data_IF_396187911423
#
_entry.id   IF_396187911423
#
_cell.length_a   1.000
_cell.length_b   1.000
_cell.length_c   1.000
_cell.angle_alpha   90.00
_cell.angle_beta   90.00
_cell.angle_gamma   90.00
#
_symmetry.space_group_name_H-M   'P 1'
#
loop_
_entity.id
_entity.type
_entity.pdbx_description
1 polymer ?
#
# COMPACT_ATOMS: atom_id res chain seq x y z
N UNK A 1 22.89 -24.03 -22.76
CA UNK A 1 22.41 -23.07 -21.44
C UNK A 1 22.92 -22.51 -21.00
N UNK A 2 22.93 -20.96 -21.56
CA UNK A 2 23.91 -20.02 -20.77
C UNK A 2 23.50 -20.01 -19.63
N UNK A 3 23.12 -19.74 -17.95
CA UNK A 3 22.77 -19.01 -16.67
C UNK A 3 23.60 -17.53 -16.84
N UNK A 4 22.85 -16.72 -16.95
CA UNK A 4 23.27 -15.59 -16.67
C UNK A 4 23.52 -15.49 -15.24
N UNK A 5 24.36 -14.83 -15.04
CA UNK A 5 24.56 -14.28 -13.86
C UNK A 5 24.00 -13.24 -13.93
N UNK A 6 22.94 -12.67 -13.33
CA UNK A 6 22.89 -11.57 -12.73
C UNK A 6 23.63 -10.62 -11.97
N UNK A 7 24.53 -9.56 -12.80
CA UNK A 7 25.19 -8.84 -12.24
C UNK A 7 24.90 -8.34 -10.61
N UNK A 8 25.39 -8.90 -10.02
CA UNK A 8 25.15 -8.17 -8.63
C UNK A 8 25.23 -6.81 -8.43
N UNK A 9 23.81 -5.59 -8.56
CA UNK A 9 24.19 -4.75 -8.00
C UNK A 9 25.43 -4.23 -6.93
N UNK A 10 26.25 -3.58 -6.82
CA UNK A 10 27.50 -2.97 -6.24
C UNK A 10 27.09 -2.52 -5.51
N UNK A 11 26.29 -1.62 -5.46
CA UNK A 11 25.51 -0.95 -4.47
C UNK A 11 24.04 -1.10 -4.02
N UNK A 12 23.88 -1.14 -2.62
CA UNK A 12 22.97 -1.74 -2.02
C UNK A 12 21.71 -0.48 -1.26
N UNK A 13 21.07 -0.53 -1.63
CA UNK A 13 19.50 -0.02 -0.93
C UNK A 13 19.08 -0.66 -0.17
N UNK A 14 18.56 0.39 1.12
CA UNK A 14 17.61 -0.43 2.26
C UNK A 14 16.41 -0.72 1.49
N UNK A 15 15.99 -2.16 1.77
CA UNK A 15 14.46 -2.37 1.60
C UNK A 15 13.33 -1.42 2.92
N UNK A 16 12.90 -0.66 1.42
CA UNK A 16 11.68 0.11 1.96
C UNK A 16 10.09 -0.03 1.72
N UNK A 17 10.35 -1.35 1.10
CA UNK A 17 8.44 -1.29 0.23
C UNK A 17 8.86 -2.74 -0.43
N UNK A 18 7.83 -3.32 -0.86
CA UNK A 18 7.63 -4.37 -1.53
C UNK A 18 7.99 -4.41 -2.80
N UNK A 19 8.59 -5.50 -3.22
CA UNK A 19 9.36 -5.78 -4.53
C UNK A 19 8.11 -6.15 -5.16
N UNK A 20 8.63 -6.46 -6.66
CA UNK A 20 7.82 -7.64 -7.54
C UNK A 20 8.01 -9.20 -6.82
N UNK A 21 8.86 -9.25 -6.59
CA UNK A 21 8.98 -10.54 -5.83
C UNK A 21 8.34 -10.95 -4.51
N UNK A 22 7.67 -10.07 -3.86
CA UNK A 22 7.20 -10.52 -2.55
C UNK A 22 5.81 -10.61 -2.64
N UNK A 23 5.41 -10.07 -3.68
CA UNK A 23 4.12 -10.06 -3.85
C UNK A 23 3.69 -12.01 -5.06
N UNK A 24 2.31 -12.19 -4.08
CA UNK A 24 2.15 -12.92 -5.38
C UNK A 24 0.15 -12.51 -5.79
N UNK A 25 -0.06 -13.08 -6.99
CA UNK A 25 -0.71 -12.60 -8.08
C UNK A 25 -1.69 -13.34 -7.48
N UNK A 26 -3.36 -13.30 -6.99
CA UNK A 26 -4.26 -14.76 -7.38
C UNK A 26 -5.14 -14.09 -8.07
N UNK A 27 -5.20 -15.05 -8.79
CA UNK A 27 -6.11 -15.33 -10.61
C UNK A 27 -7.58 -16.04 -10.23
N UNK A 28 -8.58 -16.09 -10.63
CA UNK A 28 -10.05 -16.53 -10.20
C UNK A 28 -9.66 -16.68 -12.34
N UNK A 29 -9.45 -18.11 -12.16
CA UNK A 29 -9.33 -19.17 -13.92
C UNK A 29 -11.26 -19.19 -14.61
N UNK A 30 -11.93 -18.60 -14.03
CA UNK A 30 -13.47 -18.55 -14.19
C UNK A 30 -13.69 -17.58 -14.65
N UNK A 31 -13.12 -16.65 -14.14
CA UNK A 31 -13.70 -15.07 -14.37
C UNK A 31 -12.80 -14.26 -15.62
N UNK A 32 -13.18 -13.88 -16.64
CA UNK A 32 -12.29 -13.14 -17.44
C UNK A 32 -12.20 -12.45 -17.24
N UNK A 33 -12.25 -11.58 -16.66
CA UNK A 33 -12.15 -10.30 -16.01
C UNK A 33 -10.58 -10.54 -15.44
N UNK A 34 -10.92 -11.46 -14.13
CA UNK A 34 -9.65 -11.72 -13.12
C UNK A 34 -8.37 -12.14 -13.82
N UNK A 35 -8.49 -12.92 -15.24
CA UNK A 35 -7.83 -13.44 -16.41
C UNK A 35 -6.78 -12.15 -16.56
N UNK A 36 -7.59 -11.25 -17.30
CA UNK A 36 -6.58 -10.02 -17.78
C UNK A 36 -6.03 -9.31 -16.80
N UNK A 37 -6.72 -8.66 -15.99
CA UNK A 37 -6.13 -8.14 -14.72
C UNK A 37 -5.19 -8.51 -14.31
N UNK A 38 -4.89 -9.79 -13.99
CA UNK A 38 -4.01 -10.82 -13.65
C UNK A 38 -2.65 -10.84 -14.43
N UNK A 39 -3.14 -11.00 -15.68
CA UNK A 39 -1.96 -11.61 -16.84
C UNK A 39 -1.59 -9.79 -17.25
N UNK A 40 -2.01 -9.23 -17.00
CA UNK A 40 -1.57 -7.31 -17.38
C UNK A 40 -0.54 -6.85 -15.77
N UNK A 41 -1.52 -7.27 -14.83
CA UNK A 41 -0.28 -6.70 -13.82
C UNK A 41 0.80 -7.63 -13.63
N UNK A 42 0.67 -8.79 -14.03
CA UNK A 42 2.48 -9.96 -14.05
C UNK A 42 3.15 -9.18 -15.40
N UNK A 43 2.93 -8.69 -16.09
CA UNK A 43 3.87 -8.41 -17.32
C UNK A 43 4.33 -6.72 -17.02
N UNK A 44 3.23 -6.28 -16.54
CA UNK A 44 3.33 -4.49 -16.23
C UNK A 44 4.72 -4.48 -15.02
N UNK A 45 4.23 -5.18 -14.10
CA UNK A 45 4.62 -5.25 -12.80
C UNK A 45 6.22 -6.02 -12.53
N UNK A 46 6.44 -7.07 -13.68
CA UNK A 46 7.46 -7.81 -13.72
C UNK A 46 7.04 -9.17 -12.88
N UNK A 47 6.05 -9.11 -12.28
CA UNK A 47 5.93 -10.81 -10.89
C UNK A 47 6.16 -12.01 -11.68
N UNK A 48 7.16 -12.20 -10.71
CA UNK A 48 7.33 -14.01 -11.34
C UNK A 48 6.66 -14.50 -11.24
N UNK A 49 6.60 -15.76 -12.45
CA UNK A 49 5.83 -16.63 -12.52
C UNK A 49 5.35 -17.81 -11.76
N UNK A 50 6.37 -17.98 -10.56
CA UNK A 50 6.16 -18.84 -9.72
C UNK A 50 5.38 -17.97 -8.60
N UNK A 51 5.00 -17.01 -8.62
CA UNK A 51 4.64 -16.06 -7.63
C UNK A 51 2.69 -15.74 -8.45
N UNK A 52 2.60 -16.40 -9.57
CA UNK A 52 1.33 -16.89 -10.12
C UNK A 52 0.16 -17.82 -9.45
N UNK A 53 -0.58 -17.38 -8.92
CA UNK A 53 -1.69 -18.34 -7.95
C UNK A 53 -3.05 -18.32 -8.74
N UNK A 54 -3.18 -19.41 -9.55
CA UNK A 54 -4.30 -19.99 -10.42
C UNK A 54 -5.12 -20.52 -9.64
N UNK A 55 -6.29 -19.86 -9.99
CA UNK A 55 -7.50 -21.34 -8.75
C UNK A 55 -8.86 -21.05 -9.55
N UNK A 56 -10.30 -21.95 -9.40
CA UNK A 56 -11.18 -21.37 -9.89
C UNK A 56 -12.15 -21.26 -8.79
N UNK A 57 -13.35 -20.53 -8.68
CA UNK A 57 -14.18 -20.86 -7.51
C UNK A 57 -15.14 -19.54 -8.59
N UNK A 58 -16.63 -19.73 -8.25
CA UNK A 58 -17.37 -18.83 -8.78
C UNK A 58 -17.53 -17.31 -7.90
N UNK A 59 -17.68 -16.13 -8.75
CA UNK A 59 -17.43 -15.15 -8.58
C UNK A 59 -18.73 -14.24 -9.00
N UNK A 60 -20.06 -15.28 -8.94
CA UNK A 60 -21.23 -14.79 -9.16
C UNK A 60 -21.62 -13.67 -7.64
N UNK A 61 -21.10 -14.04 -6.69
CA UNK A 61 -21.46 -13.59 -5.09
C UNK A 61 -20.55 -12.55 -4.59
N UNK A 62 -21.26 -11.57 -4.16
CA UNK A 62 -20.47 -10.74 -3.37
C UNK A 62 -19.70 -10.75 -2.20
N UNK A 63 -20.17 -12.28 -1.66
CA UNK A 63 -19.67 -12.64 -0.51
C UNK A 63 -19.52 -13.96 -0.90
N UNK A 64 -18.73 -14.87 -0.07
CA UNK A 64 -17.97 -16.08 -0.21
C UNK A 64 -18.30 -16.64 1.10
N UNK A 65 -18.74 -18.16 1.06
CA UNK A 65 -19.26 -18.88 1.95
C UNK A 65 -18.03 -19.20 2.79
N UNK A 66 -17.75 -19.26 4.45
CA UNK A 66 -16.48 -19.46 5.01
C UNK A 66 -16.41 -21.29 4.29
N UNK A 67 -16.68 -21.71 4.13
CA UNK A 67 -16.62 -23.44 3.52
C UNK A 67 -15.93 -23.10 1.96
N UNK A 68 -16.50 -22.32 1.37
CA UNK A 68 -15.44 -21.94 0.07
C UNK A 68 -14.17 -21.51 0.24
N UNK A 69 -14.15 -20.18 1.43
CA UNK A 69 -13.39 -19.78 1.99
C UNK A 69 -11.92 -20.66 2.25
N UNK A 70 -12.54 -21.68 3.18
CA UNK A 70 -11.64 -22.42 3.93
C UNK A 70 -10.66 -23.21 2.46
N UNK A 71 -11.53 -23.84 1.45
CA UNK A 71 -10.84 -24.72 0.88
C UNK A 71 -9.80 -23.82 -0.71
N UNK A 72 -10.72 -22.39 -0.35
CA UNK A 72 -9.63 -21.82 -1.37
C UNK A 72 -8.19 -21.41 -1.10
N UNK A 73 -8.37 -20.78 0.43
CA UNK A 73 -7.23 -20.72 1.42
C UNK A 73 -6.58 -21.82 1.45
N UNK A 74 -6.80 -22.58 1.68
CA UNK A 74 -5.74 -24.14 1.70
C UNK A 74 -5.13 -24.26 0.54
N UNK A 75 -5.84 -24.58 -0.59
CA UNK A 75 -5.35 -23.99 -2.37
C UNK A 75 -3.98 -23.02 -2.11
N UNK A 76 -4.70 -21.69 -1.83
CA UNK A 76 -3.85 -20.08 -1.84
C UNK A 76 -2.41 -20.68 -0.87
N UNK A 77 -2.50 -21.02 0.16
CA UNK A 77 -1.23 -21.48 1.11
C UNK A 77 -0.54 -22.48 0.67
N UNK A 78 -1.10 -23.28 -0.02
CA UNK A 78 -0.01 -24.92 -0.74
C UNK A 78 0.41 -23.87 -1.81
N UNK A 79 -0.12 -23.21 -2.67
CA UNK A 79 0.26 -22.65 -3.60
C UNK A 79 1.69 -21.36 -3.64
N UNK A 80 1.74 -20.56 -2.18
CA UNK A 80 2.20 -19.79 -2.04
C UNK A 80 3.29 -20.14 -1.93
N UNK A 81 4.96 -19.47 -2.62
CA UNK A 81 6.17 -19.61 -2.13
C UNK A 81 6.60 -19.10 -0.64
N UNK A 82 7.35 -19.42 0.14
CA UNK A 82 7.42 -18.64 1.26
C UNK A 82 8.05 -17.66 1.14
N UNK A 83 8.76 -17.33 0.23
CA UNK A 83 9.22 -15.64 0.30
C UNK A 83 8.56 -14.43 -0.28
N UNK A 84 7.39 -14.98 -0.45
CA UNK A 84 6.04 -14.11 -0.39
C UNK A 84 5.29 -13.56 0.65
N UNK A 85 5.58 -11.89 0.79
CA UNK A 85 5.36 -11.69 1.92
C UNK A 85 3.78 -10.89 2.04
N UNK A 86 2.97 -10.55 0.44
CA UNK A 86 2.08 -10.32 0.38
C UNK A 86 1.07 -10.82 -0.84
N UNK A 87 -0.52 -10.50 -0.78
CA UNK A 87 -1.02 -10.88 -2.41
C UNK A 87 -1.80 -9.47 -3.07
N UNK A 88 -1.36 -9.76 -4.08
CA UNK A 88 -2.47 -8.91 -5.07
C UNK A 88 -3.46 -9.80 -5.49
N UNK A 89 -4.90 -9.35 -5.48
CA UNK A 89 -5.94 -10.18 -5.72
C UNK A 89 -7.00 -9.91 -6.96
N UNK A 90 -6.66 -10.12 -8.01
CA UNK A 90 -7.26 -9.84 -9.58
C UNK A 90 -8.65 -9.79 -9.57
N UNK A 91 -9.44 -9.49 -8.88
CA UNK A 91 -10.94 -9.47 -8.73
C UNK A 91 -11.62 -8.41 -7.98
N UNK A 92 -12.58 -7.96 -8.26
CA UNK A 92 -13.62 -7.29 -7.55
C UNK A 92 -14.65 -7.86 -6.62
N UNK A 93 -14.81 -9.03 -7.34
CA UNK A 93 -15.91 -9.82 -6.54
C UNK A 93 -15.44 -11.16 -6.49
N UNK A 94 -15.77 -11.99 -5.53
CA UNK A 94 -16.32 -12.17 -3.86
C UNK A 94 -15.03 -10.90 -2.90
N UNK A 95 -15.65 -9.90 -2.28
CA UNK A 95 -14.72 -8.84 -1.38
C UNK A 95 -14.99 -9.15 0.01
N UNK A 96 -16.18 -10.35 0.64
CA UNK A 96 -16.83 -10.57 2.05
C UNK A 96 -16.66 -12.18 2.04
N UNK A 97 -16.50 -12.68 3.17
CA UNK A 97 -16.16 -14.05 3.96
C UNK A 97 -16.72 -13.66 4.93
N UNK A 98 -18.44 -13.87 5.27
CA UNK A 98 -19.24 -13.96 6.37
C UNK A 98 -19.08 -12.39 6.88
N UNK A 99 -18.29 -12.15 8.05
CA UNK A 99 -18.70 -11.22 8.64
C UNK A 99 -16.64 -10.16 8.56
N UNK A 100 -15.58 -11.15 7.86
CA UNK A 100 -14.78 -10.37 7.48
C UNK A 100 -14.46 -9.62 5.96
N UNK A 101 -13.68 -9.02 5.49
CA UNK A 101 -13.50 -8.94 4.58
C UNK A 101 -12.29 -9.67 3.84
N UNK A 102 -12.70 -9.83 2.38
CA UNK A 102 -11.98 -11.02 1.51
C UNK A 102 -10.23 -10.53 2.11
N UNK A 103 -9.65 -9.50 1.78
CA UNK A 103 -8.75 -9.33 2.22
C UNK A 103 -8.28 -9.16 3.40
N UNK A 104 -8.70 -9.18 4.39
CA UNK A 104 -8.30 -9.42 5.60
C UNK A 104 -8.44 -10.95 6.37
N UNK A 105 -9.59 -11.55 5.52
CA UNK A 105 -9.43 -13.59 5.75
C UNK A 105 -8.52 -13.75 5.18
N UNK A 106 -8.00 -13.43 4.01
CA UNK A 106 -7.06 -14.07 3.32
C UNK A 106 -5.47 -13.55 4.32
N UNK A 107 -5.44 -12.18 4.79
CA UNK A 107 -4.15 -12.42 5.79
C UNK A 107 -4.07 -13.01 6.79
N UNK A 108 -5.20 -13.51 7.73
CA UNK A 108 -5.49 -14.13 8.79
C UNK A 108 -6.04 -15.20 9.15
N UNK A 109 -6.70 -15.73 8.06
CA UNK A 109 -7.81 -16.55 8.12
C UNK A 109 -8.85 -16.35 8.56
N UNK A 110 -10.29 -17.16 8.53
CA UNK A 110 -11.26 -16.82 8.79
C UNK A 110 -11.21 -17.14 10.12
N UNK A 111 -11.85 -15.73 10.99
CA UNK A 111 -11.39 -15.93 12.81
C UNK A 111 -12.64 -15.45 13.41
N UNK A 112 -13.56 -15.48 13.83
CA UNK A 112 -14.35 -14.80 14.83
C UNK A 112 -14.54 -13.32 15.22
N UNK A 113 -13.17 -13.76 16.20
CA UNK A 113 -12.76 -13.01 16.79
C UNK A 113 -12.13 -11.62 16.39
N UNK A 114 -12.22 -11.63 14.55
CA UNK A 114 -11.79 -10.70 13.89
C UNK A 114 -13.34 -9.77 13.49
N UNK A 115 -14.62 -10.28 13.82
CA UNK A 115 -16.06 -10.06 13.65
C UNK A 115 -15.99 -8.96 14.49
N UNK A 116 -16.58 -8.19 14.25
CA UNK A 116 -17.50 -7.08 14.78
C UNK A 116 -19.00 -7.71 15.38
N UNK A 117 -18.85 -7.73 16.93
CA UNK A 117 -20.40 -8.40 17.53
C UNK A 117 -21.07 -6.90 18.36
N UNK A 118 -22.38 -6.70 17.94
CA UNK A 118 -22.97 -5.65 18.35
C UNK A 118 -21.95 -4.31 18.91
N UNK A 119 -20.96 -3.95 17.59
CA UNK A 119 -20.08 -2.33 18.09
C UNK A 119 -18.83 -2.87 18.66
N UNK A 120 -18.41 -4.09 19.42
CA UNK A 120 -17.41 -4.30 20.00
C UNK A 120 -16.02 -4.24 19.13
N UNK A 121 -15.01 -3.71 20.09
CA UNK A 121 -13.57 -4.06 19.54
C UNK A 121 -13.29 -5.25 18.63
N UNK A 122 -12.45 -5.39 17.66
CA UNK A 122 -12.00 -6.96 16.86
C UNK A 122 -10.75 -6.87 17.27
N UNK A 123 -9.90 -7.98 17.42
CA UNK A 123 -8.82 -8.57 17.41
C UNK A 123 -7.88 -7.60 16.47
N UNK A 124 -6.78 -6.97 16.86
CA UNK A 124 -5.88 -6.31 16.50
C UNK A 124 -4.66 -6.66 15.72
N UNK A 125 -4.27 -5.79 14.56
CA UNK A 125 -3.48 -6.68 13.53
C UNK A 125 -2.30 -6.26 14.21
N UNK A 126 -1.44 -7.22 14.27
CA UNK A 126 0.26 -7.63 14.29
C UNK A 126 1.28 -5.91 14.00
N UNK A 127 0.39 -5.85 12.49
CA UNK A 127 1.19 -5.26 11.54
C UNK A 127 0.70 -3.89 11.71
N UNK A 128 -0.22 -3.52 12.61
CA UNK A 128 -0.38 -1.82 12.91
C UNK A 128 0.81 -1.24 13.50
N UNK A 129 1.34 -0.37 12.36
CA UNK A 129 2.46 0.83 12.86
C UNK A 129 3.74 0.11 13.04
N UNK A 130 3.90 -1.20 12.49
CA UNK A 130 4.94 -2.02 12.88
C UNK A 130 6.40 -1.81 11.80
N UNK A 131 7.40 -1.88 12.24
CA UNK A 131 8.52 -1.62 11.46
C UNK A 131 9.03 -2.03 10.61
N UNK A 132 8.59 -3.69 10.58
CA UNK A 132 8.55 -4.85 9.89
C UNK A 132 8.39 -4.42 8.11
N UNK A 133 8.93 -5.32 7.24
CA UNK A 133 9.08 -5.21 5.88
C UNK A 133 8.67 -6.98 5.56
N UNK A 134 8.97 -7.22 6.34
CA UNK A 134 8.74 -8.99 6.35
C UNK A 134 7.29 -9.50 7.03
N UNK A 135 6.15 -9.18 6.67
CA UNK A 135 5.27 -9.59 7.43
C UNK A 135 4.58 -11.43 7.39
N UNK A 136 5.13 -12.03 6.46
CA UNK A 136 4.95 -12.94 6.17
C UNK A 136 5.69 -13.94 7.49
N UNK A 137 7.24 -13.51 7.63
CA UNK A 137 7.94 -13.84 8.04
C UNK A 137 8.29 -13.69 9.68
N UNK A 138 7.70 -12.50 9.76
CA UNK A 138 7.62 -11.64 11.43
C UNK A 138 6.32 -12.07 12.17
N UNK A 139 5.19 -11.92 11.39
CA UNK A 139 3.72 -11.93 12.02
C UNK A 139 2.95 -13.37 11.86
N UNK A 140 3.67 -13.84 10.49
CA UNK A 140 2.86 -14.88 10.33
C UNK A 140 1.79 -14.70 9.22
N UNK A 141 1.30 -13.43 9.02
CA UNK A 141 0.40 -12.87 8.12
C UNK A 141 0.93 -12.32 6.60
N UNK A 142 -0.40 -12.71 5.60
CA UNK A 142 -0.01 -11.84 4.38
C UNK A 142 -0.74 -10.76 3.75
N UNK A 143 -0.41 -9.55 3.94
CA UNK A 143 -1.58 -8.61 3.62
C UNK A 143 -1.83 -8.81 1.97
N UNK A 144 -3.51 -8.60 2.06
CA UNK A 144 -4.09 -9.19 0.61
C UNK A 144 -4.45 -7.38 -0.08
N UNK A 145 -4.27 -7.21 -1.14
CA UNK A 145 -5.16 -5.89 -1.38
C UNK A 145 -5.89 -6.00 -3.07
N UNK A 146 -6.79 -5.85 -3.27
CA UNK A 146 -7.43 -5.80 -4.54
C UNK A 146 -7.24 -4.95 -5.63
N UNK A 147 -7.18 -5.48 -6.53
CA UNK A 147 -6.91 -4.51 -8.07
C UNK A 147 -8.37 -4.58 -8.29
N UNK A 148 -9.11 -3.52 -8.00
CA UNK A 148 -10.21 -3.92 -8.13
C UNK A 148 -11.03 -2.67 -8.85
N UNK A 149 -12.01 -2.63 -9.69
CA UNK A 149 -12.86 -2.02 -10.53
C UNK A 149 -13.91 -2.81 -11.55
N UNK A 150 -14.69 -2.29 -12.41
CA UNK A 150 -15.82 -2.33 -12.84
C UNK A 150 -15.50 -3.35 -14.47
N UNK A 151 -14.19 -2.96 -14.84
CA UNK A 151 -13.71 -2.92 -16.29
C UNK A 151 -11.85 -3.29 -16.42
N UNK A 152 -11.70 -3.80 -17.29
CA UNK A 152 -10.42 -4.03 -17.65
C UNK A 152 -9.84 -2.72 -17.61
N UNK A 153 -10.15 -1.82 -18.62
CA UNK A 153 -9.68 -0.23 -18.68
C UNK A 153 -9.47 0.58 -17.57
N UNK A 154 -10.11 0.37 -16.72
CA UNK A 154 -10.32 0.98 -15.06
C UNK A 154 -9.30 -0.06 -14.43
N UNK A 155 -9.03 -0.72 -14.35
CA UNK A 155 -8.11 -1.38 -13.66
C UNK A 155 -6.57 -0.88 -14.38
N UNK A 156 -6.84 -1.62 -15.72
CA UNK A 156 -5.20 -0.98 -16.30
C UNK A 156 -5.22 0.14 -15.81
N UNK A 157 -5.85 1.27 -16.28
CA UNK A 157 -5.14 3.01 -15.47
C UNK A 157 -5.07 2.73 -14.36
N UNK A 158 -5.77 2.00 -13.51
CA UNK A 158 -5.13 2.14 -11.96
C UNK A 158 -3.79 1.44 -12.04
N UNK A 159 -3.76 0.60 -12.60
CA UNK A 159 -1.59 -0.18 -12.33
C UNK A 159 -1.34 0.79 -13.31
N UNK A 160 -1.26 1.57 -14.36
CA UNK A 160 -0.45 2.20 -14.75
C UNK A 160 -0.05 3.72 -14.32
N UNK A 161 -0.85 3.74 -13.11
CA UNK A 161 -0.76 5.34 -13.14
C UNK A 161 0.01 4.78 -11.56
N UNK A 162 -0.42 3.42 -10.98
CA UNK A 162 0.18 2.55 -9.90
C UNK A 162 1.88 2.73 -10.16
N UNK A 163 2.80 2.33 -11.22
CA UNK A 163 3.71 2.33 -11.88
C UNK A 163 3.88 3.83 -12.42
N UNK A 164 3.15 4.70 -12.99
CA UNK A 164 4.24 6.02 -12.81
C UNK A 164 4.04 6.58 -11.68
N UNK A 165 3.61 6.44 -10.29
CA UNK A 165 3.76 7.01 -8.98
C UNK A 165 5.64 6.34 -8.58
N UNK A 166 6.04 5.40 -8.85
CA UNK A 166 7.30 4.35 -8.39
C UNK A 166 8.19 5.76 -8.62
N UNK A 167 9.00 6.39 -7.60
CA UNK A 167 10.26 6.67 -7.15
C UNK A 167 10.00 8.17 -8.05
N UNK A 168 8.53 8.88 -8.04
CA UNK A 168 8.21 10.30 -8.58
C UNK A 168 8.00 11.29 -7.62
N UNK A 169 8.36 10.87 -6.45
CA UNK A 169 7.83 12.01 -4.89
C UNK A 169 7.28 12.87 -5.42
N UNK A 170 5.96 13.02 -5.43
CA UNK A 170 4.94 13.68 -6.39
C UNK A 170 4.76 14.87 -5.45
N UNK A 171 4.79 16.69 -5.71
CA UNK A 171 4.24 17.65 -4.99
C UNK A 171 2.83 17.29 -4.88
N UNK A 172 2.44 17.21 -3.86
CA UNK A 172 1.01 16.66 -3.67
C UNK A 172 0.45 17.23 -2.22
N UNK A 173 -0.39 18.04 -2.16
CA UNK A 173 -1.58 18.20 -1.01
C UNK A 173 -2.49 17.21 -0.04
N UNK A 174 -2.12 17.20 1.05
CA UNK A 174 -2.58 16.36 2.06
C UNK A 174 -4.21 17.32 2.34
N UNK A 175 -5.24 16.36 1.81
CA UNK A 175 -6.47 17.14 2.18
C UNK A 175 -7.34 16.30 3.72
N UNK A 176 -7.43 16.65 4.68
CA UNK A 176 -8.24 16.14 5.75
C UNK A 176 -9.14 16.96 6.47
N UNK A 177 -10.17 16.26 6.15
CA UNK A 177 -11.75 16.89 5.67
C UNK A 177 -12.60 16.83 7.59
N UNK A 178 -12.70 17.42 8.01
CA UNK A 178 -13.55 17.63 9.36
C UNK A 178 -14.54 17.67 8.96
N UNK A 179 -15.90 16.73 8.66
CA UNK A 179 -16.80 16.94 8.36
C UNK A 179 -18.35 17.48 9.08
N UNK A 180 -19.70 17.48 9.02
CA UNK A 180 -21.05 17.81 9.84
C UNK A 180 -21.42 16.54 9.95
N UNK A 181 -20.94 15.20 9.34
CA UNK A 181 -21.22 14.07 10.26
C UNK A 181 -20.80 13.53 11.29
N UNK A 182 -21.84 14.16 12.41
CA UNK A 182 -20.44 13.85 13.24
C UNK A 182 -20.63 12.03 13.89
N UNK A 183 -21.44 11.41 13.48
CA UNK A 183 -20.67 9.92 13.20
C UNK A 183 -19.72 9.47 12.13
N UNK A 184 -19.54 9.85 11.26
CA UNK A 184 -18.53 9.57 10.27
C UNK A 184 -16.94 10.28 10.55
N UNK A 185 -17.28 11.41 11.20
CA UNK A 185 -16.47 12.75 11.78
C UNK A 185 -15.24 11.82 13.04
N UNK A 186 -15.06 10.85 13.28
CA UNK A 186 -14.39 10.46 14.45
C UNK A 186 -12.97 10.46 14.64
N UNK A 187 -12.55 10.23 12.95
CA UNK A 187 -11.50 10.35 12.74
C UNK A 187 -10.64 12.15 12.63
N UNK A 188 -11.23 12.73 12.86
CA UNK A 188 -10.70 14.43 12.64
C UNK A 188 -10.37 14.65 14.16
N UNK A 189 -11.03 13.91 15.37
CA UNK A 189 -9.93 14.43 16.27
C UNK A 189 -8.61 14.11 16.26
N UNK A 190 -8.02 13.48 15.69
CA UNK A 190 -6.87 13.22 15.40
C UNK A 190 -5.76 13.88 14.22
N UNK A 191 -6.77 14.56 13.73
CA UNK A 191 -6.02 15.62 12.34
C UNK A 191 -4.96 16.61 13.28
N UNK A 192 -5.60 17.12 14.29
CA UNK A 192 -4.22 18.27 14.18
C UNK A 192 -2.94 17.71 15.23
N UNK A 193 -3.20 16.70 15.70
CA UNK A 193 -1.95 15.84 15.80
C UNK A 193 -0.65 15.58 14.35
N UNK A 194 -2.02 14.78 13.85
CA UNK A 194 -1.33 14.25 11.88
C UNK A 194 -0.55 15.39 11.84
N UNK A 195 -1.39 16.40 11.58
CA UNK A 195 -0.80 17.83 10.96
C UNK A 195 0.89 18.06 11.52
N UNK A 196 0.97 18.06 13.11
CA UNK A 196 1.95 18.06 14.17
C UNK A 196 3.25 17.32 13.39
N UNK A 197 3.00 16.00 13.41
CA UNK A 197 4.05 14.84 13.42
C UNK A 197 4.67 14.48 11.72
N UNK A 198 3.70 14.99 11.01
CA UNK A 198 4.08 15.31 9.74
C UNK A 198 4.45 16.66 8.70
N UNK A 199 4.48 17.87 9.85
CA UNK A 199 4.90 18.99 9.34
C UNK A 199 6.31 18.97 8.95
N UNK A 200 6.59 19.39 7.71
CA UNK A 200 7.83 19.40 7.13
C UNK A 200 7.99 17.91 6.08
N UNK A 201 6.86 17.52 6.01
CA UNK A 201 6.68 16.10 5.39
C UNK A 201 5.95 16.13 4.25
N UNK A 202 4.78 17.00 4.56
CA UNK A 202 3.64 17.02 3.27
C UNK A 202 3.29 18.08 3.76
N UNK A 203 2.34 18.95 2.32
CA UNK A 203 1.95 20.27 2.79
C UNK A 203 0.61 19.37 3.25
N UNK A 204 -0.21 19.88 4.63
CA UNK A 204 -1.18 19.50 4.86
C UNK A 204 -2.25 20.79 5.36
N UNK A 205 -3.38 20.43 4.65
CA UNK A 205 -4.74 21.33 4.98
C UNK A 205 -5.51 20.02 6.22
N UNK A 206 -6.28 21.03 7.03
CA UNK A 206 -7.31 20.50 7.84
C UNK A 206 -8.86 21.45 7.48
N UNK A 207 -9.40 21.23 6.87
CA UNK A 207 -10.55 21.44 6.53
C UNK A 207 -11.65 21.18 6.93
N UNK A 208 -12.82 22.66 7.39
CA UNK A 208 -14.27 21.92 8.07
C UNK A 208 -15.26 22.56 6.91
N UNK A 209 -15.44 21.55 6.10
CA UNK A 209 -15.95 21.23 4.97
C UNK A 209 -16.10 19.43 4.69
N UNK A 210 -17.61 19.17 3.97
CA UNK A 210 -18.15 18.08 3.63
C UNK A 210 -17.18 17.58 2.19
N UNK A 211 -16.83 18.41 1.75
CA UNK A 211 -15.78 17.97 0.27
C UNK A 211 -15.09 19.25 -0.27
N UNK A 212 -14.21 18.98 -0.99
CA UNK A 212 -13.64 19.78 -2.09
C UNK A 212 -13.80 19.60 -3.39
N UNK A 213 -13.95 20.97 -4.42
CA UNK A 213 -13.63 20.69 -5.73
C UNK A 213 -12.68 21.40 -6.12
N UNK A 214 -12.32 21.43 -7.73
CA UNK A 214 -11.44 22.04 -8.66
C UNK A 214 -10.04 21.82 -8.17
N UNK A 215 -9.54 20.92 -7.32
CA UNK A 215 -8.36 20.43 -6.73
C UNK A 215 -7.15 20.18 -7.79
N UNK A 216 -6.25 20.11 -8.43
CA UNK A 216 -5.47 18.93 -8.88
C UNK A 216 -4.16 18.56 -8.66
N UNK A 217 -4.32 18.84 -7.06
CA UNK A 217 -2.81 18.63 -6.73
C UNK A 217 -3.36 17.42 -5.04
N UNK A 218 -4.26 16.64 -5.32
CA UNK A 218 -5.12 15.59 -4.68
C UNK A 218 -3.78 14.26 -4.35
N UNK A 219 -2.80 14.29 -3.40
CA UNK A 219 -2.11 13.66 -2.69
C UNK A 219 -2.71 12.56 -2.04
N UNK A 220 -2.96 12.70 -0.47
CA UNK A 220 -4.05 12.22 0.24
C UNK A 220 -5.30 13.08 0.69
N UNK A 221 -6.27 12.02 0.59
CA UNK A 221 -7.76 12.77 0.67
C UNK A 221 -8.16 11.31 2.09
N UNK A 222 -8.82 12.47 3.42
CA UNK A 222 -9.08 11.46 4.00
C UNK A 222 -10.10 12.06 4.50
N UNK A 223 -11.54 11.30 4.86
CA UNK A 223 -12.49 12.46 5.33
C UNK A 223 -13.36 11.31 5.48
N UNK A 224 -14.61 11.59 6.23
CA UNK A 224 -15.86 10.94 6.78
C UNK A 224 -17.17 10.96 6.45
N UNK A 225 -18.05 10.31 5.47
CA UNK A 225 -19.16 10.74 4.86
C UNK A 225 -20.22 9.64 4.77
N UNK A 226 -21.05 9.77 4.22
CA UNK A 226 -21.86 8.04 3.47
C UNK A 226 -21.82 7.98 2.15
N UNK A 227 -21.09 9.88 1.52
CA UNK A 227 -21.21 9.90 0.12
C UNK A 227 -20.20 11.18 -0.21
N UNK A 228 -19.11 11.22 -0.76
CA UNK A 228 -18.15 12.42 -0.93
C UNK A 228 -18.41 12.94 -1.86
N UNK A 229 -18.51 13.70 -2.52
CA UNK A 229 -19.42 14.54 -3.75
C UNK A 229 -18.26 15.37 -4.12
N UNK A 230 -17.95 15.49 -5.60
CA UNK A 230 -17.05 16.71 -6.34
C UNK A 230 -15.71 15.69 -6.77
N UNK A 231 -15.74 14.31 -6.47
CA UNK A 231 -14.60 13.83 -6.84
C UNK A 231 -14.16 13.36 -8.26
N UNK A 232 -15.34 14.01 -9.35
CA UNK A 232 -15.02 14.05 -10.58
C UNK A 232 -14.25 15.57 -10.84
N UNK A 233 -14.28 16.76 -9.90
CA UNK A 233 -13.38 17.87 -10.41
C UNK A 233 -12.07 17.83 -9.61
N UNK A 234 -11.82 16.63 -8.95
CA UNK A 234 -10.39 16.53 -8.71
C UNK A 234 -9.33 15.68 -9.19
N UNK A 235 -8.03 16.48 -9.44
CA UNK A 235 -6.74 15.52 -9.80
C UNK A 235 -6.07 15.11 -8.54
N UNK A 236 -6.00 13.79 -9.31
CA UNK A 236 -5.40 12.85 -8.04
C UNK A 236 -4.36 12.48 -8.57
N UNK A 237 -3.04 13.00 -7.97
CA UNK A 237 -1.46 12.42 -8.18
C UNK A 237 -1.25 11.17 -8.28
N UNK A 238 -0.63 10.15 -9.15
CA UNK A 238 -0.15 8.67 -9.18
C UNK A 238 0.81 9.07 -8.08
N UNK A 239 -0.11 7.28 -7.14
CA UNK A 239 -0.01 7.62 -6.01
C UNK A 239 -0.65 8.08 -4.52
N UNK A 240 -1.46 8.70 -5.09
CA UNK A 240 -2.94 9.05 -4.17
C UNK A 240 -3.00 8.27 -3.45
N UNK A 241 -3.24 8.45 -2.21
CA UNK A 241 -4.52 7.60 -1.02
C UNK A 241 -5.60 7.84 -0.69
N UNK A 242 -6.58 7.77 -0.51
CA UNK A 242 -7.78 8.69 -0.50
C UNK A 242 -8.88 7.42 0.03
N UNK A 243 -9.76 7.91 1.38
CA UNK A 243 -10.75 7.25 1.88
C UNK A 243 -11.59 8.01 2.55
N UNK A 244 -13.06 6.93 2.55
CA UNK A 244 -13.70 7.76 3.43
C UNK A 244 -14.19 7.03 4.76
N UNK A 245 -14.36 7.32 5.77
CA UNK A 245 -14.83 6.71 6.57
C UNK A 245 -16.42 6.55 6.75
N UNK A 246 -16.98 5.52 6.84
CA UNK A 246 -18.62 5.25 6.23
C UNK A 246 -18.82 3.50 6.37
N UNK A 247 -20.03 3.12 6.89
CA UNK A 247 -20.40 1.63 7.39
C UNK A 247 -20.07 0.47 6.40
N UNK A 248 -20.63 0.80 4.94
CA UNK A 248 -20.46 -0.03 4.35
C UNK A 248 -19.63 0.10 2.52
N UNK A 249 -18.80 1.39 3.44
CA UNK A 249 -17.47 1.95 2.09
C UNK A 249 -17.13 0.49 0.67
N UNK A 250 -16.95 -0.36 1.99
CA UNK A 250 -15.97 -1.72 1.17
C UNK A 250 -17.08 -3.07 0.39
N UNK A 251 -18.56 -2.76 0.61
CA UNK A 251 -19.15 -3.37 -0.25
C UNK A 251 -18.84 -2.49 -1.43
N UNK A 252 -18.53 -3.19 -2.35
CA UNK A 252 -17.89 -2.39 -3.42
C UNK A 252 -18.45 -2.59 -4.87
N UNK A 253 -19.34 -3.43 -4.82
CA UNK A 253 -20.72 -3.19 -5.80
C UNK A 253 -21.84 -3.58 -5.34
N UNK A 254 -22.36 -3.58 -4.46
CA UNK A 254 -23.99 -3.64 -3.60
C UNK A 254 -23.84 -2.89 -2.44
N UNK A 255 -23.43 -1.52 -2.32
CA UNK A 255 -23.09 -0.79 -1.11
C UNK A 255 -24.59 0.15 -1.62
N UNK A 256 -25.16 0.26 -0.55
CA UNK A 256 -26.37 1.61 -0.32
C UNK A 256 -25.80 2.85 -0.05
N UNK A 257 -24.08 2.83 0.07
CA UNK A 257 -23.20 3.91 0.55
C UNK A 257 -22.39 4.14 -0.79
N UNK A 258 -21.60 5.25 -0.61
CA UNK A 258 -20.77 5.01 -1.58
C UNK A 258 -19.54 4.02 -1.62
N UNK A 259 -19.37 3.64 -2.58
CA UNK A 259 -18.56 2.12 -2.57
C UNK A 259 -17.10 2.99 -2.86
N UNK A 260 -15.88 2.58 -2.11
CA UNK A 260 -14.21 2.89 -2.13
C UNK A 260 -14.00 2.77 -3.70
N UNK A 261 -14.50 2.06 -4.38
CA UNK A 261 -14.35 2.00 -5.96
C UNK A 261 -14.46 3.18 -6.49
N UNK A 262 -15.20 4.15 -5.84
CA UNK A 262 -15.52 5.53 -6.07
C UNK A 262 -13.87 6.79 -6.19
N UNK A 263 -13.44 6.31 -5.24
CA UNK A 263 -11.77 6.73 -5.04
C UNK A 263 -11.38 6.13 -6.44
N UNK A 264 -10.87 5.34 -6.69
CA UNK A 264 -10.16 4.53 -7.81
C UNK A 264 -10.67 5.09 -9.03
N UNK A 265 -12.25 4.95 -9.13
CA UNK A 265 -12.52 5.99 -10.67
C UNK A 265 -12.04 7.64 -10.67
N UNK A 266 -12.35 7.91 -9.48
CA UNK A 266 -11.97 9.43 -9.71
C UNK A 266 -10.18 9.61 -9.83
N UNK A 267 -9.59 8.53 -9.72
CA UNK A 267 -7.48 8.43 -9.81
C UNK A 267 -7.24 8.37 -8.77
N UNK A 268 -7.54 7.79 -7.22
CA UNK A 268 -6.81 7.53 -6.38
C UNK A 268 -6.07 6.32 -6.90
N UNK A 269 -4.92 5.93 -6.18
CA UNK A 269 -4.08 4.47 -6.78
C UNK A 269 -4.69 3.74 -5.29
N UNK A 270 -5.22 3.94 -4.62
CA UNK A 270 -5.63 2.88 -3.50
C UNK A 270 -6.38 4.11 -2.61
N UNK A 271 -7.06 2.53 -2.07
CA UNK A 271 -8.52 3.03 -0.96
C UNK A 271 -8.88 2.00 0.38
N UNK A 272 -9.78 2.44 0.50
CA UNK A 272 -10.43 1.58 1.68
C UNK A 272 -11.66 1.67 2.31
N UNK A 273 -12.36 0.68 2.45
CA UNK A 273 -13.50 0.83 2.92
C UNK A 273 -14.45 -0.60 3.99
N UNK A 274 -15.43 -0.49 4.87
CA UNK A 274 -15.48 -1.94 5.28
C UNK A 274 -16.53 -2.63 4.57
N UNK A 275 -17.05 -3.74 4.88
CA UNK A 275 -17.66 -4.66 4.23
C UNK A 275 -18.89 -5.00 5.22
N UNK A 276 -18.81 -4.64 6.65
CA UNK A 276 -19.53 -4.92 7.88
C UNK A 276 -19.97 -4.16 8.08
N UNK A 277 -20.81 -3.49 9.00
CA UNK A 277 -20.94 -2.62 10.16
C UNK A 277 -19.41 -2.52 11.37
N UNK A 278 -19.07 -1.62 11.14
CA UNK A 278 -17.90 -1.20 11.65
C UNK A 278 -17.98 -1.02 13.21
N UNK A 279 -19.33 -0.16 12.78
CA UNK A 279 -19.54 1.24 14.01
C UNK A 279 -18.33 2.01 14.12
N UNK A 280 -18.54 2.86 15.41
CA UNK A 280 -17.50 4.04 15.30
C UNK A 280 -16.33 4.43 15.52
N UNK A 281 -15.84 3.31 15.49
CA UNK A 281 -14.31 3.26 15.53
C UNK A 281 -13.08 3.44 15.06
N UNK A 282 -12.25 4.08 15.27
CA UNK A 282 -11.42 4.71 14.19
C UNK A 282 -10.28 4.17 14.28
N UNK A 283 -10.20 2.94 15.01
CA UNK A 283 -9.14 1.68 14.85
C UNK A 283 -9.55 0.85 13.34
N UNK A 284 -10.68 0.83 13.27
CA UNK A 284 -11.30 -0.04 11.86
C UNK A 284 -11.16 0.87 10.60
N UNK A 285 -10.52 1.93 10.76
CA UNK A 285 -9.98 2.81 10.12
C UNK A 285 -8.66 3.20 9.50
N UNK A 286 -8.25 3.62 8.53
CA UNK A 286 -6.85 3.81 8.08
C UNK A 286 -6.47 5.31 9.21
N UNK A 287 -5.72 4.49 9.79
CA UNK A 287 -4.82 6.78 10.46
C UNK A 287 -4.37 7.26 9.34
N UNK A 288 -4.59 8.55 9.12
CA UNK A 288 -3.93 9.38 8.13
C UNK A 288 -2.58 9.54 8.77
N UNK A 289 -2.04 9.56 9.74
CA UNK A 289 -0.88 9.86 10.76
C UNK A 289 -0.20 8.48 9.60
N UNK A 290 -0.73 7.37 10.34
CA UNK A 290 0.22 6.10 10.35
C UNK A 290 0.46 5.88 8.66
N UNK A 291 -0.55 5.64 8.04
CA UNK A 291 -0.20 6.02 6.22
C UNK A 291 0.37 6.51 6.09
N UNK A 292 0.33 8.00 5.77
CA UNK A 292 1.33 9.04 5.32
C UNK A 292 2.91 8.60 5.53
N UNK A 293 3.17 8.43 7.28
CA UNK A 293 3.92 7.96 7.25
C UNK A 293 5.05 7.14 7.17
N UNK A 294 4.20 6.23 7.07
CA UNK A 294 5.17 4.56 6.47
C UNK A 294 5.30 4.91 4.74
N UNK A 295 4.09 5.39 4.04
CA UNK A 295 4.02 5.84 3.02
C UNK A 295 5.43 7.13 2.27
N UNK A 296 6.11 8.18 3.33
CA UNK A 296 7.05 8.90 3.40
C UNK A 296 8.20 7.90 3.67
N UNK A 297 7.98 7.16 4.18
CA UNK A 297 9.42 5.54 4.14
C UNK A 297 9.90 4.95 3.80
N UNK A 298 9.08 5.62 1.98
CA UNK A 298 8.69 4.61 0.86
C UNK A 298 8.19 2.91 0.88
N UNK A 299 7.53 3.04 1.91
CA UNK A 299 6.62 1.57 1.97
C UNK A 299 5.45 1.75 0.57
N UNK A 300 5.57 0.88 -0.22
CA UNK A 300 4.53 0.59 -0.57
C UNK A 300 2.76 0.85 -0.42
N UNK A 301 1.92 0.97 -0.81
CA UNK A 301 0.61 1.38 -0.68
C UNK A 301 -0.32 0.37 -0.02
N UNK A 302 0.01 -0.86 -0.55
CA UNK A 302 -0.62 -1.80 0.54
C UNK A 302 0.10 -1.71 1.66
N UNK A 303 1.61 -1.85 1.69
CA UNK A 303 1.95 -1.50 3.42
C UNK A 303 1.13 -0.74 4.22
N UNK A 304 1.46 0.86 3.40
CA UNK A 304 1.07 1.69 3.78
C UNK A 304 -0.34 2.04 4.45
N UNK A 305 -1.38 1.02 3.90
CA UNK A 305 -2.44 1.30 4.33
C UNK A 305 -3.12 -0.09 5.54
N UNK A 306 -1.94 -1.26 4.98
CA UNK A 306 -2.40 -2.48 5.91
C UNK A 306 -1.75 -1.90 7.48
N UNK A 307 -0.46 -1.53 7.86
CA UNK A 307 0.31 -0.97 9.02
C UNK A 307 -0.92 0.34 9.07
N UNK A 308 -1.90 0.99 8.71
CA UNK A 308 -2.46 1.81 9.07
C UNK A 308 -3.76 1.80 9.69
N UNK A 309 -4.30 0.36 9.73
CA UNK A 309 -5.70 -0.07 10.04
C UNK A 309 -5.09 -0.84 11.90
N UNK A 310 -5.62 -0.33 12.69
CA UNK A 310 -5.36 -1.36 13.61
C UNK A 310 -6.27 -2.69 14.04
N UNK A 311 -7.40 -2.63 13.80
CA UNK A 311 -8.67 -3.32 14.09
C UNK A 311 -9.25 -3.80 12.00
N UNK A 312 -8.51 -4.11 11.65
CA UNK A 312 -8.60 -4.71 9.87
C UNK A 312 -9.59 -5.68 9.74
N UNK A 313 -10.46 -6.41 10.39
CA UNK A 313 -11.43 -7.32 9.94
C UNK A 313 -12.01 -7.43 8.66
N UNK A 314 -12.70 -6.31 9.31
CA UNK A 314 -14.21 -5.92 8.39
C UNK A 314 -13.39 -4.93 6.91
N UNK A 315 -12.58 -4.81 7.03
CA UNK A 315 -11.84 -3.74 5.74
C UNK A 315 -11.03 -4.20 4.71
N UNK A 316 -11.71 -4.03 3.29
CA UNK A 316 -11.33 -4.21 2.17
C UNK A 316 -10.22 -3.41 1.87
N UNK A 317 -8.77 -3.47 1.45
CA UNK A 317 -8.05 -2.96 0.78
C UNK A 317 -8.15 -3.12 -0.50
N UNK A 318 -7.90 -1.65 -1.18
CA UNK A 318 -8.26 -1.98 -2.69
C UNK A 318 -7.54 -0.82 -3.37
N UNK A 319 -6.83 -1.37 -4.48
CA UNK A 319 -5.76 0.19 -5.11
C UNK A 319 -4.86 -1.15 -6.09
N UNK A 320 -3.68 -0.22 -6.53
CA UNK A 320 -2.59 -0.98 -6.66
C UNK A 320 -1.39 -1.05 -5.25
N UNK A 321 -0.98 -2.51 -5.59
CA UNK A 321 -0.27 -2.55 -4.11
C UNK A 321 0.75 -2.40 -4.16
N UNK A 322 1.83 -2.33 -4.97
CA UNK A 322 3.52 -2.16 -4.92
C UNK A 322 3.39 -1.02 -5.53
N UNK A 323 2.58 0.58 -5.50
CA UNK A 323 2.90 2.19 -6.17
C UNK A 323 3.45 2.07 -4.55
N UNK A 324 5.02 2.83 -5.03
CA UNK A 324 5.51 3.37 -3.80
C UNK A 324 6.11 4.72 -4.39
N UNK A 325 5.74 5.81 -4.30
CA UNK A 325 6.03 7.47 -4.57
C UNK A 325 7.23 7.83 -4.36
N UNK A 326 7.41 7.33 -2.88
CA UNK A 326 8.59 8.39 -2.27
C UNK A 326 9.40 6.61 -2.15
N UNK A 327 9.51 5.56 -2.59
CA UNK A 327 11.08 4.52 -2.20
C UNK A 327 11.82 5.37 -2.82
N UNK A 328 13.60 5.26 -2.41
CA UNK A 328 14.65 6.05 -2.96
C UNK A 328 14.89 5.26 -4.05
N UNK A 329 15.34 6.46 -4.42
CA UNK A 329 15.89 6.43 -6.31
C UNK A 329 17.43 6.65 -6.08
N UNK A 330 18.23 5.65 -6.66
CA UNK A 330 19.10 5.81 -7.33
C UNK A 330 19.85 5.72 -8.59
N UNK A 331 20.62 6.97 -8.96
CA UNK A 331 20.53 7.94 -10.67
C UNK A 331 22.56 7.57 -10.52
N UNK A 332 23.14 6.89 -11.86
CA UNK A 332 24.32 6.94 -12.05
C UNK A 332 24.48 8.83 -12.61
N UNK A 333 24.82 9.89 -12.08
CA UNK A 333 25.12 10.77 -13.06
C UNK A 333 26.62 11.06 -14.00
N UNK A 334 27.09 10.72 -13.79
CA UNK A 334 29.12 10.46 -14.41
C UNK A 334 29.15 8.94 -14.02
N UNK A 335 30.50 8.23 -14.31
CA UNK A 335 31.61 7.44 -14.18
C UNK A 335 31.86 8.20 -12.92
N UNK A 336 31.49 7.12 -11.59
CA UNK A 336 32.23 7.31 -10.25
C UNK A 336 31.24 7.93 -9.93
N UNK A 337 30.48 9.02 -10.21
CA UNK A 337 29.09 9.64 -9.58
C UNK A 337 27.73 9.25 -9.35
N UNK A 338 26.90 9.27 -8.10
CA UNK A 338 25.54 9.07 -7.96
C UNK A 338 24.86 10.09 -7.02
N UNK A 339 23.71 9.62 -7.58
CA UNK A 339 22.79 10.79 -7.26
C UNK A 339 21.83 10.01 -6.06
N UNK A 340 21.77 10.33 -5.04
CA UNK A 340 20.16 9.15 -4.49
C UNK A 340 19.85 10.24 -3.87
N UNK A 341 18.21 10.23 -4.32
CA UNK A 341 16.99 10.55 -3.78
C UNK A 341 16.38 9.76 -2.60
N UNK A 342 16.43 10.25 -1.41
CA UNK A 342 15.37 9.60 -0.55
C UNK A 342 14.63 10.52 0.03
N UNK A 343 13.41 10.29 0.40
CA UNK A 343 11.76 10.91 1.03
C UNK A 343 12.13 10.68 3.06
N UNK A 344 12.19 11.23 3.62
CA UNK A 344 12.15 11.05 5.31
C UNK A 344 10.80 11.83 5.69
N UNK A 345 10.14 11.21 6.56
CA UNK A 345 9.25 11.84 7.62
C UNK A 345 10.00 11.96 8.87
N UNK A 346 10.73 11.62 9.03
CA UNK A 346 11.98 11.95 9.87
C UNK A 346 13.53 12.51 10.02
N UNK A 347 13.69 13.51 10.88
CA UNK A 347 15.45 13.52 10.95
C UNK A 347 16.08 12.23 10.99
N UNK A 348 17.31 12.23 10.49
CA UNK A 348 17.91 10.99 10.49
C UNK A 348 19.70 11.02 9.94
N UNK A 349 20.38 10.31 9.70
CA UNK A 349 21.50 10.15 9.11
C UNK A 349 21.87 9.26 8.25
N UNK A 350 22.35 9.93 7.03
CA UNK A 350 22.62 8.00 5.98
C UNK A 350 24.26 7.71 6.16
N UNK A 351 24.68 6.66 6.33
CA UNK A 351 25.74 5.84 6.03
C UNK A 351 25.67 5.49 4.85
N UNK A 352 27.22 5.43 4.62
CA UNK A 352 27.43 5.02 2.93
C UNK A 352 28.55 4.39 3.81
N UNK A 353 28.81 2.66 3.48
CA UNK A 353 29.61 1.74 4.04
C UNK A 353 29.94 1.06 2.82
N UNK A 354 31.73 0.65 2.74
CA UNK A 354 32.07 -0.09 1.90
C UNK A 354 32.42 -1.37 1.64
N UNK A 355 32.72 -2.43 1.01
CA UNK A 355 33.69 -3.64 1.33
C UNK A 355 33.93 -3.84 -0.15
N UNK A 356 35.30 -4.59 -0.20
CA UNK A 356 36.12 -5.39 -0.90
C UNK A 356 34.95 -7.00 -1.19
N UNK A 357 34.09 -7.16 -0.14
CA UNK A 357 33.44 -8.22 -0.89
C UNK A 357 31.55 -8.19 -0.86
N UNK A 358 30.81 -8.76 -1.12
CA UNK A 358 29.59 -8.56 -0.99
C UNK A 358 28.52 -9.22 0.05
N UNK A 359 29.40 -9.65 0.76
CA UNK A 359 29.09 -10.47 2.13
C UNK A 359 29.87 -9.50 3.31
N UNK A 360 30.62 -9.24 2.86
CA UNK A 360 31.57 -7.71 4.17
C UNK A 360 32.51 -8.28 4.63
N UNK A 361 33.57 -7.67 5.33
CA UNK A 361 32.68 -6.46 6.54
C UNK A 361 32.69 -5.23 5.52
N UNK A 362 31.51 -4.77 6.19
CA UNK A 362 31.82 -3.54 5.85
C UNK A 362 31.91 -2.32 6.71
N UNK A 363 32.89 -1.36 5.95
CA UNK A 363 33.23 -0.07 7.14
C UNK A 363 33.16 1.30 6.50
N UNK A 364 32.96 2.56 7.23
CA UNK A 364 32.74 3.50 6.47
C UNK A 364 33.29 4.12 5.67
N UNK A 365 32.28 4.17 4.18
CA UNK A 365 33.27 4.59 3.09
C UNK A 365 33.27 6.81 3.23
N UNK A 366 32.50 7.21 4.34
CA UNK A 366 32.55 8.52 4.15
C UNK A 366 31.86 8.92 5.65
N UNK A 367 31.76 10.24 6.36
CA UNK A 367 30.92 10.75 7.01
C UNK A 367 29.56 10.75 6.90
N UNK A 368 28.70 10.15 7.86
CA UNK A 368 27.62 10.13 7.54
C UNK A 368 26.77 11.54 7.37
N UNK A 369 26.12 11.18 6.43
CA UNK A 369 25.73 13.00 6.09
C UNK A 369 24.13 13.23 6.66
N UNK A 370 23.64 13.77 6.80
CA UNK A 370 22.62 14.33 7.61
C UNK A 370 20.86 14.18 6.39
N UNK A 371 19.80 13.37 7.03
CA UNK A 371 18.66 13.42 6.18
C UNK A 371 17.67 14.31 7.26
N UNK A 372 17.16 15.24 6.65
CA UNK A 372 15.57 16.32 6.94
C UNK A 372 14.50 15.45 6.47
N UNK A 373 13.41 15.46 6.97
CA UNK A 373 11.94 15.73 6.79
C UNK A 373 11.71 15.62 5.47
N UNK A 374 11.28 15.43 4.45
CA UNK A 374 11.01 15.38 3.15
C UNK A 374 11.79 15.15 2.13
N UNK A 375 12.02 15.62 1.08
CA UNK A 375 13.22 15.29 0.51
C UNK A 375 13.88 15.33 0.38
N UNK A 376 15.15 14.62 0.29
CA UNK A 376 16.80 14.42 0.72
C UNK A 376 17.35 14.59 -0.98
N UNK A 377 18.49 15.26 -1.42
CA UNK A 377 19.03 14.77 -2.20
C UNK A 377 20.72 14.83 -2.32
N UNK A 378 21.26 13.46 -2.20
CA UNK A 378 22.27 13.13 -1.78
C UNK A 378 23.71 12.90 -3.03
N UNK A 379 24.64 13.61 -3.19
CA UNK A 379 25.89 12.80 -4.44
C UNK A 379 26.77 12.12 -3.22
N UNK A 380 27.31 11.49 -4.22
CA UNK A 380 28.65 10.69 -3.46
C UNK A 380 29.13 9.93 -4.48
N UNK A 381 30.81 9.64 -4.31
CA UNK A 381 31.31 9.16 -5.27
C UNK A 381 31.55 7.57 -5.36
N UNK A 382 31.44 6.98 -5.88
CA UNK A 382 32.10 5.41 -5.91
C UNK A 382 32.25 4.96 -7.05
N UNK A 383 33.83 4.25 -6.98
CA UNK A 383 34.48 3.46 -8.15
C UNK A 383 34.33 2.29 -8.14
N UNK A 384 33.57 1.73 -8.86
CA UNK A 384 33.10 0.02 -8.94
C UNK A 384 34.68 -1.13 -8.85
N UNK A 385 35.54 -0.52 -9.23
CA UNK A 385 36.88 -1.12 -9.24
C UNK A 385 37.68 -0.69 -8.22
N UNK A 386 37.67 0.20 -7.39
CA UNK A 386 38.42 0.47 -6.33
C UNK A 386 37.91 0.16 -4.89
N UNK A 387 36.51 0.64 -4.98
CA UNK A 387 35.47 0.64 -3.55
C UNK A 387 34.83 -0.67 -3.39
N UNK A 388 34.84 -1.59 -4.89
CA UNK A 388 33.92 -3.33 -4.55
C UNK A 388 32.61 -2.90 -4.46
N UNK A 389 32.23 -2.98 -3.16
CA UNK A 389 30.76 -2.87 -3.01
C UNK A 389 29.97 -2.08 -1.74
N UNK A 390 29.12 -1.28 -2.06
CA UNK A 390 28.36 -0.27 -1.55
C UNK A 390 27.07 -0.56 -0.29
N UNK A 391 26.97 -0.33 0.64
CA UNK A 391 25.65 -0.38 1.30
C UNK A 391 25.53 0.80 2.00
N UNK A 392 24.15 1.62 1.63
CA UNK A 392 23.69 2.88 1.93
C UNK A 392 22.53 2.64 2.97
N UNK A 393 22.68 2.85 3.96
CA UNK A 393 21.38 2.89 5.78
C UNK A 393 21.46 4.27 6.00
N UNK A 394 20.16 4.32 6.36
CA UNK A 394 19.01 5.79 7.07
C UNK A 394 18.32 4.89 7.78
N UNK A 395 18.68 6.03 8.65
CA UNK A 395 17.38 5.52 10.37
C UNK A 395 16.61 6.79 10.48
#
# INVERSE_FOLDING_TARGET
AAFSVEAQTRISLPHTGFMPEDIAVIINEDDPLSRQIGNYYQQARHIPEINMIRLRFSSERSVMTRKEFQQLKKNIDRLTPDHVQAYAVAWTSPYRVGCMSLTSALAFGFDEKYCSKKCAPTAPSPYFNAPSQYPATDYKLRPAMMLAGTSFEQVKALIDRGIASDHSFPKGQAYLLSTSDKARNNRATSYAQTAKDLAGVFPLQILETNFISDRQDVLFYFTGLTEVPMLETLGFLPGALADHLTSAGGMLTDSLQMSSLRWLEAGATASYGTVTEPCSFPQKFPSPAVAMFHYALGASAIEAYWKSVAWPGQGVFIGEPLAKPFAPLLRKINPGRYELTVFSPREGRLRIEKSLSAAGPFKLHSRPQSIRRGKNLIHFKFDEKTDGYLKLQWN
#
